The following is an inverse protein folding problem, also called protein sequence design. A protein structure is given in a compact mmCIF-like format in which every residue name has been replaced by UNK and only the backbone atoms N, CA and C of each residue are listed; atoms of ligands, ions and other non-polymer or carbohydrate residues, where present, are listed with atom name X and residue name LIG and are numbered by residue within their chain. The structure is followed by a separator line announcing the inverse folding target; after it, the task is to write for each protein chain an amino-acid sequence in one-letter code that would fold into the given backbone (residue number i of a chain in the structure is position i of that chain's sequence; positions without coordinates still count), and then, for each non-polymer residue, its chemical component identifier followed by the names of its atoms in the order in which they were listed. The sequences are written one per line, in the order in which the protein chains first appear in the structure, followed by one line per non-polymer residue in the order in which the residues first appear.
data_IF_382334696555
#
_entry.id   IF_382334696555
#
_cell.length_a   1.000
_cell.length_b   1.000
_cell.length_c   1.000
_cell.angle_alpha   90.00
_cell.angle_beta   90.00
_cell.angle_gamma   90.00
#
_symmetry.space_group_name_H-M   'P 1'
#
loop_
_entity.id
_entity.type
_entity.pdbx_description
1 polymer ?
#
# COMPACT_ATOMS: atom_id res chain seq x y z
N UNK A 1 -25.76 10.46 13.93
CA UNK A 1 -25.23 9.88 14.88
C UNK A 1 -24.11 9.55 14.88
N UNK A 2 -23.36 10.43 15.01
CA UNK A 2 -21.82 9.99 15.40
C UNK A 2 -21.31 10.96 16.60
N UNK A 3 -21.55 10.62 17.79
CA UNK A 3 -21.29 11.10 18.67
C UNK A 3 -21.65 9.92 20.09
N UNK A 4 -20.85 9.23 20.02
CA UNK A 4 -20.84 8.36 21.42
C UNK A 4 -19.80 7.45 21.74
N UNK A 5 -18.39 7.64 21.90
CA UNK A 5 -16.76 6.78 21.83
C UNK A 5 -15.94 7.52 23.18
N UNK A 6 -16.57 8.56 23.76
CA UNK A 6 -15.37 9.60 24.75
C UNK A 6 -15.87 9.23 26.49
N UNK A 7 -16.32 8.64 26.88
CA UNK A 7 -17.14 8.18 28.02
C UNK A 7 -17.10 7.15 28.62
N UNK A 8 -15.63 6.34 28.71
CA UNK A 8 -15.84 4.87 29.38
C UNK A 8 -14.17 4.91 29.52
N UNK A 9 -13.11 6.16 30.43
CA UNK A 9 -11.82 6.09 31.29
C UNK A 9 -12.35 7.08 32.13
N UNK A 10 -12.67 6.68 32.85
CA UNK A 10 -12.22 7.16 34.57
C UNK A 10 -12.93 6.78 35.31
N UNK A 11 -12.30 6.32 35.71
CA UNK A 11 -12.27 5.52 37.25
C UNK A 11 -11.41 4.42 37.84
N UNK A 12 -10.36 4.74 38.38
CA UNK A 12 -9.27 4.15 39.43
C UNK A 12 -8.07 4.80 39.40
N UNK A 13 -7.64 5.98 40.05
CA UNK A 13 -6.25 6.17 40.15
C UNK A 13 -6.10 5.77 41.94
N UNK A 14 -5.48 4.94 42.00
CA UNK A 14 -4.78 4.48 43.19
C UNK A 14 -3.25 4.53 42.87
N UNK A 15 -2.45 6.15 43.55
CA UNK A 15 -1.19 6.04 43.86
C UNK A 15 -0.56 5.19 43.32
N UNK A 16 0.02 5.47 41.91
CA UNK A 16 1.12 4.92 41.32
C UNK A 16 2.33 5.53 41.95
N UNK A 17 3.17 4.73 41.76
CA UNK A 17 5.27 5.49 41.95
C UNK A 17 5.56 6.31 40.79
N UNK A 18 5.97 7.30 40.67
CA UNK A 18 6.50 7.83 39.67
C UNK A 18 7.52 6.76 38.78
N UNK A 19 6.94 6.84 37.13
CA UNK A 19 6.94 5.75 36.51
C UNK A 19 8.76 6.12 36.12
N UNK A 20 9.68 5.12 35.90
CA UNK A 20 10.54 5.84 35.71
C UNK A 20 11.20 4.70 33.86
N UNK A 21 11.13 6.02 32.37
CA UNK A 21 11.58 5.55 31.83
C UNK A 21 12.81 4.95 31.47
N UNK A 22 12.76 3.61 30.59
CA UNK A 22 14.08 2.54 30.16
C UNK A 22 14.88 3.64 29.44
N UNK A 23 16.26 3.75 29.67
CA UNK A 23 17.61 4.17 28.85
C UNK A 23 18.04 2.92 28.44
N UNK A 24 18.49 3.53 27.11
CA UNK A 24 19.98 2.20 26.37
C UNK A 24 21.58 2.66 27.41
N UNK A 25 21.90 1.55 27.74
CA UNK A 25 23.47 1.81 27.57
C UNK A 25 24.00 2.29 26.26
N UNK A 26 25.04 2.38 26.25
CA UNK A 26 26.19 2.47 24.77
C UNK A 26 26.36 0.78 24.38
N UNK A 27 26.66 1.51 22.85
CA UNK A 27 26.83 0.07 21.74
C UNK A 27 28.61 -0.59 22.57
N UNK A 28 28.20 -1.57 22.62
CA UNK A 28 29.23 -2.58 22.74
C UNK A 28 29.63 -3.56 22.11
N UNK A 29 30.72 -3.77 21.30
CA UNK A 29 30.75 -4.78 20.35
C UNK A 29 30.90 -5.90 20.66
N UNK A 30 30.40 -7.15 20.18
CA UNK A 30 30.17 -8.82 20.87
C UNK A 30 31.27 -9.39 20.47
N UNK A 31 32.14 -9.68 21.03
CA UNK A 31 33.94 -10.40 20.59
C UNK A 31 33.57 -11.66 20.09
N UNK A 32 32.65 -12.68 20.05
CA UNK A 32 32.20 -14.03 19.38
C UNK A 32 32.04 -13.98 17.78
N UNK A 33 32.13 -12.71 17.06
CA UNK A 33 31.69 -12.28 15.92
C UNK A 33 33.06 -11.56 15.54
N UNK A 34 33.72 -12.33 14.37
CA UNK A 34 35.16 -12.04 13.82
C UNK A 34 34.70 -11.25 12.87
N UNK A 35 35.26 -9.81 12.30
CA UNK A 35 35.28 -9.10 11.09
C UNK A 35 35.20 -10.05 9.74
N UNK A 36 36.26 -11.01 9.71
CA UNK A 36 36.72 -11.60 8.87
C UNK A 36 35.61 -12.70 8.29
N UNK A 37 35.23 -13.34 9.74
CA UNK A 37 34.34 -14.53 9.36
C UNK A 37 33.02 -14.16 9.41
N UNK A 38 32.49 -13.19 9.02
CA UNK A 38 31.44 -12.59 9.08
C UNK A 38 31.29 -11.64 7.44
N UNK A 39 32.24 -11.98 6.46
CA UNK A 39 31.79 -11.16 5.40
C UNK A 39 32.37 -10.00 5.25
N UNK A 40 33.21 -8.89 6.23
CA UNK A 40 33.57 -7.87 6.92
C UNK A 40 32.97 -7.02 7.42
N UNK A 41 32.14 -7.51 8.14
CA UNK A 41 30.82 -6.93 9.41
C UNK A 41 31.07 -7.33 10.26
N UNK A 42 30.83 -6.51 11.99
CA UNK A 42 30.84 -6.69 13.33
C UNK A 42 29.59 -6.35 13.53
N UNK A 43 28.74 -6.62 14.80
CA UNK A 43 28.10 -7.12 15.61
C UNK A 43 28.15 -5.86 17.09
N UNK A 44 27.17 -4.89 16.94
CA UNK A 44 27.18 -4.10 18.49
C UNK A 44 25.89 -4.44 18.94
N UNK A 45 26.22 -4.85 20.36
CA UNK A 45 24.67 -4.66 21.13
C UNK A 45 24.50 -4.02 21.97
N UNK A 46 23.35 -3.44 22.51
CA UNK A 46 22.93 -2.38 24.06
C UNK A 46 21.94 -3.26 24.76
N UNK A 47 21.77 -2.60 25.96
CA UNK A 47 20.93 -3.29 26.92
C UNK A 47 19.88 -2.09 27.35
N UNK A 48 18.82 -2.47 27.55
CA UNK A 48 17.72 -1.37 28.26
C UNK A 48 18.12 -1.20 29.55
N UNK A 49 19.13 -1.00 30.25
CA UNK A 49 19.36 -0.61 31.81
C UNK A 49 20.17 0.35 32.18
N UNK A 50 20.35 1.54 31.45
CA UNK A 50 20.75 3.06 31.98
C UNK A 50 19.67 4.29 31.54
N UNK A 51 18.59 4.14 32.71
CA UNK A 51 18.00 3.20 33.58
C UNK A 51 17.37 2.24 33.20
N UNK A 52 17.04 1.27 34.35
CA UNK A 52 16.01 0.17 33.64
C UNK A 52 14.41 0.83 33.90
N UNK A 53 13.70 0.32 32.47
CA UNK A 53 12.02 0.69 32.84
C UNK A 53 11.62 0.16 34.82
N UNK A 54 11.00 1.41 35.29
CA UNK A 54 10.29 0.96 36.73
C UNK A 54 8.99 1.46 36.85
N UNK A 55 7.98 1.18 37.74
CA UNK A 55 6.76 1.75 37.79
C UNK A 55 6.11 2.27 36.89
N UNK A 56 6.00 1.37 35.58
CA UNK A 56 5.21 1.56 34.41
C UNK A 56 5.48 2.41 33.36
N UNK A 57 7.11 3.52 33.54
CA UNK A 57 7.66 3.73 32.23
C UNK A 57 8.24 2.87 31.23
N UNK A 58 7.98 3.76 30.49
CA UNK A 58 8.26 3.33 29.02
C UNK A 58 9.54 2.43 28.86
N UNK A 59 9.45 1.47 28.34
CA UNK A 59 10.46 0.62 27.63
C UNK A 59 11.33 1.26 26.23
N UNK A 60 12.59 0.73 26.48
CA UNK A 60 13.98 1.28 25.43
C UNK A 60 12.76 1.53 23.75
N UNK A 61 13.24 2.49 23.48
CA UNK A 61 12.50 2.38 21.58
C UNK A 61 13.91 1.90 20.38
N UNK A 62 13.51 0.91 19.90
CA UNK A 62 14.85 0.61 18.96
C UNK A 62 15.41 -0.49 19.27
N UNK A 63 16.43 -0.84 18.22
CA UNK A 63 17.05 -2.31 18.37
C UNK A 63 17.90 -2.45 19.59
N UNK A 64 18.32 -3.32 20.08
CA UNK A 64 19.41 -3.71 21.02
C UNK A 64 20.31 -4.20 20.24
N UNK A 65 20.61 -4.32 19.12
CA UNK A 65 21.50 -5.26 17.99
C UNK A 65 21.64 -4.74 16.45
N UNK A 66 22.60 -3.93 16.55
CA UNK A 66 23.15 -3.43 14.98
C UNK A 66 24.46 -4.03 14.39
N UNK A 67 24.57 -4.03 12.80
CA UNK A 67 25.52 -4.71 12.23
C UNK A 67 26.54 -3.41 11.64
N UNK A 68 27.65 -3.29 12.00
CA UNK A 68 28.54 -2.15 11.09
C UNK A 68 29.59 -2.70 10.35
N UNK A 69 30.29 -2.07 9.01
CA UNK A 69 31.32 -2.46 8.38
C UNK A 69 32.72 -2.50 9.02
N UNK A 70 33.70 -3.28 8.81
CA UNK A 70 34.62 -3.04 9.01
C UNK A 70 35.81 -3.59 8.28
N UNK A 71 36.88 -3.36 8.57
CA UNK A 71 37.97 -3.57 7.21
C UNK A 71 38.72 -5.18 7.55
N UNK A 72 38.33 -5.81 6.51
CA UNK A 72 39.28 -7.09 6.42
C UNK A 72 39.79 -7.58 4.87
N UNK A 73 40.64 -8.74 4.42
CA UNK A 73 41.00 -9.05 3.10
C UNK A 73 39.81 -9.97 2.44
N UNK A 74 40.11 -9.55 1.27
CA UNK A 74 39.01 -10.12 0.36
C UNK A 74 39.32 -11.92 0.16
N UNK A 75 40.56 -12.22 0.54
CA UNK A 75 40.84 -13.67 0.53
C UNK A 75 40.73 -14.51 1.37
N UNK A 76 40.48 -13.76 2.51
CA UNK A 76 39.99 -14.12 3.74
C UNK A 76 38.03 -14.16 4.16
N UNK A 77 37.97 -12.76 3.57
CA UNK A 77 36.19 -12.42 3.52
C UNK A 77 35.47 -13.13 2.59
N UNK A 78 36.01 -13.88 1.51
CA UNK A 78 35.03 -14.58 0.37
C UNK A 78 35.52 -16.28 0.32
N UNK A 79 36.22 -16.87 1.93
CA UNK A 79 37.47 -17.72 1.21
C UNK A 79 36.15 -19.34 1.10
N UNK A 80 36.13 -19.92 0.08
CA UNK A 80 35.39 -21.14 0.23
C UNK A 80 33.53 -20.69 -0.92
N UNK A 81 33.34 -19.64 -1.20
CA UNK A 81 32.23 -19.16 -1.83
C UNK A 81 32.98 -18.42 -3.18
N UNK A 82 31.89 -18.46 -4.54
CA UNK A 82 31.69 -17.10 -5.56
C UNK A 82 30.75 -16.51 -4.72
N UNK A 83 31.63 -15.24 -4.50
CA UNK A 83 31.40 -13.98 -4.32
C UNK A 83 31.92 -12.71 -4.98
N UNK A 84 31.54 -11.66 -5.35
CA UNK A 84 31.87 -10.51 -6.17
C UNK A 84 32.52 -9.68 -4.45
N UNK A 85 34.07 -9.19 -4.92
CA UNK A 85 34.19 -8.49 -3.84
C UNK A 85 34.64 -7.10 -3.96
N UNK A 86 33.61 -6.17 -3.37
CA UNK A 86 33.93 -5.01 -3.45
C UNK A 86 34.58 -3.99 -2.12
N UNK A 87 35.92 -3.65 -3.46
CA UNK A 87 36.71 -2.51 -2.25
C UNK A 87 36.57 -1.19 -2.23
N UNK A 88 35.51 -0.31 -1.42
CA UNK A 88 35.41 0.67 -1.17
C UNK A 88 36.51 1.45 -0.79
N UNK A 89 37.12 2.66 -1.16
CA UNK A 89 38.38 3.39 -0.82
C UNK A 89 37.44 3.84 0.64
N UNK A 90 38.26 3.09 1.89
CA UNK A 90 38.17 3.37 2.89
C UNK A 90 37.19 2.95 4.22
N UNK A 91 36.46 1.58 3.51
CA UNK A 91 35.70 0.56 4.13
C UNK A 91 36.56 -0.90 4.61
N UNK A 92 37.39 -1.23 3.42
CA UNK A 92 37.93 -2.42 3.24
C UNK A 92 37.33 -4.09 2.53
N UNK A 93 37.62 -4.64 2.57
CA UNK A 93 37.14 -5.25 1.45
C UNK A 93 35.61 -6.32 2.26
N UNK A 94 35.02 -6.40 1.20
CA UNK A 94 33.68 -7.00 2.07
C UNK A 94 33.05 -7.90 1.02
N UNK A 95 32.52 -9.05 1.46
CA UNK A 95 31.62 -9.90 0.16
C UNK A 95 30.10 -9.54 -0.40
N UNK A 96 30.03 -9.56 -1.64
CA UNK A 96 28.44 -9.38 -1.94
C UNK A 96 27.98 -10.64 -2.36
N UNK A 97 27.06 -10.43 -2.15
CA UNK A 97 25.43 -11.29 -2.70
C UNK A 97 25.28 -10.70 -4.16
N UNK A 98 25.33 -12.09 -5.22
CA UNK A 98 24.57 -11.59 -6.36
C UNK A 98 23.26 -12.05 -6.36
N UNK A 99 22.05 -11.34 -6.36
CA UNK A 99 21.30 -11.77 -6.18
C UNK A 99 20.36 -12.70 -5.44
N UNK A 100 21.36 -12.59 -4.21
CA UNK A 100 20.55 -13.29 -2.93
C UNK A 100 21.12 -14.83 -3.19
N UNK A 101 22.05 -15.02 -3.67
CA UNK A 101 22.46 -16.25 -4.10
C UNK A 101 24.42 -16.55 -3.85
N UNK A 102 24.69 -17.40 -3.26
CA UNK A 102 26.45 -17.70 -3.58
C UNK A 102 26.10 -19.43 -3.81
N UNK A 103 27.23 -19.71 -4.36
CA UNK A 103 28.11 -20.83 -5.23
C UNK A 103 28.78 -21.58 -4.71
N UNK A 104 28.98 -22.39 -3.95
CA UNK A 104 30.29 -23.32 -2.84
C UNK A 104 30.64 -23.41 -3.64
N UNK A 105 32.14 -23.04 -3.90
CA UNK A 105 33.53 -23.81 -4.51
C UNK A 105 33.67 -25.19 -4.53
N UNK A 106 33.56 -26.25 -5.77
CA UNK A 106 33.56 -27.86 -5.31
C UNK A 106 32.62 -28.73 -4.80
N UNK A 107 31.49 -28.49 -5.26
CA UNK A 107 30.09 -29.19 -4.98
C UNK A 107 29.41 -28.69 -6.56
N UNK A 108 28.20 -30.09 -6.31
CA UNK A 108 27.82 -29.76 -8.01
C UNK A 108 26.95 -28.88 -8.22
N UNK A 109 27.34 -28.13 -9.26
CA UNK A 109 27.06 -26.84 -10.08
C UNK A 109 25.51 -26.57 -9.99
N UNK A 110 24.39 -27.28 -9.30
CA UNK A 110 23.00 -27.19 -8.80
C UNK A 110 22.64 -26.76 -7.63
N UNK A 111 23.56 -26.44 -6.77
CA UNK A 111 23.65 -26.40 -5.22
C UNK A 111 23.26 -24.71 -4.64
N UNK A 112 22.16 -24.68 -5.10
CA UNK A 112 22.09 -23.05 -4.97
C UNK A 112 22.11 -22.65 -3.42
N UNK A 113 22.86 -21.93 -2.73
CA UNK A 113 22.28 -21.62 -1.55
C UNK A 113 22.46 -20.21 -1.32
N UNK A 114 21.23 -19.90 -0.48
CA UNK A 114 20.62 -18.42 -0.88
C UNK A 114 21.05 -17.85 0.73
N UNK A 115 21.00 -16.33 0.23
CA UNK A 115 22.20 -15.50 1.46
C UNK A 115 21.72 -14.24 1.20
N UNK A 116 22.07 -13.21 2.79
CA UNK A 116 21.66 -12.48 2.78
C UNK A 116 22.37 -11.54 3.24
N UNK A 117 22.72 -9.91 2.98
CA UNK A 117 23.94 -9.13 3.33
C UNK A 117 23.54 -7.74 4.50
N UNK A 118 23.67 -8.27 6.07
CA UNK A 118 24.95 -9.24 6.03
C UNK A 118 24.39 -10.39 7.04
N UNK A 119 25.44 -11.52 6.86
CA UNK A 119 25.22 -12.70 7.42
C UNK A 119 24.69 -12.82 8.84
N UNK A 120 23.25 -13.61 8.82
CA UNK A 120 22.91 -14.20 10.00
C UNK A 120 24.09 -15.36 10.48
N UNK A 121 24.08 -15.34 12.14
CA UNK A 121 24.71 -16.13 12.83
C UNK A 121 25.48 -17.51 12.24
N UNK A 122 25.98 -17.70 11.50
CA UNK A 122 26.93 -18.47 10.89
C UNK A 122 27.21 -19.94 12.27
N UNK A 123 26.78 -20.69 12.86
CA UNK A 123 27.31 -21.46 13.56
C UNK A 123 26.15 -22.66 13.78
N UNK A 124 26.07 -23.61 12.92
CA UNK A 124 26.40 -25.00 13.18
C UNK A 124 26.59 -26.07 12.29
N UNK A 125 28.06 -26.77 12.04
CA UNK A 125 28.48 -27.44 11.64
C UNK A 125 27.90 -28.91 11.37
N UNK A 126 28.06 -29.62 10.70
CA UNK A 126 27.87 -31.12 10.20
C UNK A 126 26.49 -31.51 10.45
N UNK A 127 25.51 -31.96 9.44
CA UNK A 127 24.50 -33.32 9.91
C UNK A 127 23.25 -33.17 10.48
N UNK A 128 22.03 -33.22 9.81
CA UNK A 128 20.66 -33.83 9.93
C UNK A 128 20.08 -32.93 10.48
N UNK A 129 18.75 -32.50 9.98
CA UNK A 129 17.51 -32.02 10.04
C UNK A 129 17.07 -30.80 10.97
N UNK A 130 15.89 -29.88 10.44
CA UNK A 130 15.74 -28.99 10.36
C UNK A 130 15.86 -27.46 10.62
N UNK A 131 16.27 -26.94 9.53
CA UNK A 131 16.57 -25.17 8.90
C UNK A 131 15.69 -25.29 7.59
N UNK A 132 14.98 -24.68 8.65
CA UNK A 132 13.59 -24.00 8.04
C UNK A 132 13.21 -22.58 8.80
N UNK A 133 14.30 -22.03 9.46
CA UNK A 133 13.75 -20.97 10.24
C UNK A 133 15.02 -19.52 10.28
N UNK A 134 15.19 -18.53 10.31
CA UNK A 134 16.63 -17.47 10.66
C UNK A 134 16.78 -17.12 8.38
N UNK A 135 16.15 -16.97 7.82
CA UNK A 135 16.56 -15.61 6.91
C UNK A 135 15.45 -14.59 6.47
N UNK A 136 16.11 -13.29 7.33
CA UNK A 136 15.73 -11.99 6.89
C UNK A 136 16.06 -11.86 5.60
N UNK A 137 15.39 -11.60 5.08
CA UNK A 137 15.64 -10.85 3.35
C UNK A 137 15.66 -8.76 3.55
N UNK A 138 16.97 -8.81 3.16
CA UNK A 138 17.13 -7.04 2.51
C UNK A 138 16.49 -6.65 1.45
N UNK A 139 15.17 -6.79 1.48
CA UNK A 139 14.34 -6.09 1.10
C UNK A 139 13.08 -5.17 2.52
N UNK A 140 13.50 -5.38 3.51
CA UNK A 140 12.40 -5.21 4.54
C UNK A 140 13.15 -4.45 5.46
N UNK A 141 12.82 -3.28 5.35
CA UNK A 141 13.64 -2.25 6.58
C UNK A 141 11.93 -1.91 7.29
N UNK A 142 10.60 -3.00 7.01
CA UNK A 142 9.53 -3.21 7.65
C UNK A 142 9.43 -4.85 8.24
N UNK A 143 10.00 -4.10 9.88
CA UNK A 143 9.77 -5.58 10.60
C UNK A 143 8.10 -6.36 9.88
N UNK A 144 8.12 -7.60 9.91
CA UNK A 144 7.06 -7.96 9.29
C UNK A 144 6.14 -7.83 10.17
N UNK A 145 4.86 -7.54 10.03
CA UNK A 145 3.82 -7.54 11.04
C UNK A 145 3.47 -8.25 11.95
N UNK A 146 3.78 -8.49 13.06
CA UNK A 146 3.37 -9.43 13.99
C UNK A 146 2.11 -10.46 13.40
N UNK A 147 2.04 -11.84 13.64
CA UNK A 147 1.12 -12.27 13.23
C UNK A 147 -0.70 -12.08 13.74
N UNK A 148 -0.08 -11.45 14.65
CA UNK A 148 -1.40 -10.77 15.82
C UNK A 148 -2.07 -9.22 15.06
N UNK A 149 -1.47 -8.71 14.75
CA UNK A 149 -1.57 -7.14 13.73
C UNK A 149 -2.07 -7.58 12.52
N UNK A 150 -1.06 -9.43 12.10
CA UNK A 150 -1.55 -9.39 10.48
C UNK A 150 -3.32 -9.74 10.51
N UNK A 151 -3.69 -10.42 11.36
CA UNK A 151 -4.98 -10.69 11.47
C UNK A 151 -5.69 -9.20 11.76
N UNK A 152 -5.31 -8.51 12.50
CA UNK A 152 -6.28 -7.59 13.23
C UNK A 152 -6.23 -6.39 11.61
N UNK A 153 -5.23 -6.40 10.62
CA UNK A 153 -5.69 -5.87 9.52
C UNK A 153 -6.64 -6.27 8.45
N UNK A 154 -6.52 -7.79 8.53
CA UNK A 154 -7.32 -8.42 7.87
C UNK A 154 -9.11 -8.57 8.16
N UNK A 155 -9.30 -8.64 9.78
CA UNK A 155 -10.09 -8.21 9.85
C UNK A 155 -11.07 -7.43 9.85
N UNK A 156 -10.63 -5.91 9.89
CA UNK A 156 -10.50 -4.47 9.75
C UNK A 156 -10.94 -4.59 8.36
N UNK A 157 -9.98 -4.92 7.43
CA UNK A 157 -10.11 -4.80 5.97
C UNK A 157 -11.85 -5.92 5.00
N UNK A 158 -11.96 -6.72 5.85
CA UNK A 158 -13.10 -7.64 5.35
C UNK A 158 -13.86 -6.88 5.50
N UNK A 159 -13.72 -6.64 7.38
CA UNK A 159 -15.60 -5.50 7.47
C UNK A 159 -15.76 -4.36 7.11
N UNK A 160 -14.75 -3.69 6.79
CA UNK A 160 -14.66 -2.42 5.77
C UNK A 160 -15.10 -2.75 4.56
N UNK A 161 -14.63 -3.73 3.59
CA UNK A 161 -14.97 -4.01 2.66
C UNK A 161 -16.48 -4.81 2.48
N UNK A 162 -16.86 -5.77 3.57
CA UNK A 162 -18.44 -5.81 3.49
C UNK A 162 -19.21 -4.46 3.16
N UNK A 163 -18.76 -3.84 4.50
CA UNK A 163 -19.37 -2.38 4.73
C UNK A 163 -19.90 -2.00 3.49
N UNK A 164 -18.68 -1.48 2.86
CA UNK A 164 -18.69 -0.46 1.56
C UNK A 164 -19.80 -1.19 0.45
N UNK A 165 -19.60 -2.46 -0.22
CA UNK A 165 -20.50 -3.13 -0.52
C UNK A 165 -21.85 -3.27 -0.18
N UNK A 166 -22.15 -3.81 0.75
CA UNK A 166 -23.42 -3.40 1.37
C UNK A 166 -23.96 -1.96 1.33
N UNK A 167 -23.90 -1.16 1.01
CA UNK A 167 -24.40 0.21 1.18
C UNK A 167 -24.19 0.76 0.04
N UNK A 168 -23.04 0.32 -1.28
CA UNK A 168 -23.19 0.13 -2.81
C UNK A 168 -24.79 -0.54 -3.05
N UNK A 169 -24.97 -2.26 -2.96
CA UNK A 169 -26.12 -2.85 -3.05
C UNK A 169 -26.70 -2.37 -2.28
N UNK A 170 -27.20 -1.37 -1.54
CA UNK A 170 -28.28 -0.82 -1.27
C UNK A 170 -28.82 0.39 -1.89
N UNK A 171 -27.95 1.20 -1.86
CA UNK A 171 -27.91 2.48 -3.21
C UNK A 171 -28.57 1.74 -4.28
N UNK A 172 -28.00 0.61 -5.19
CA UNK A 172 -28.62 0.15 -6.40
C UNK A 172 -30.10 -0.26 -6.42
N UNK A 173 -30.05 -0.78 -4.96
CA UNK A 173 -31.82 -1.77 -5.24
C UNK A 173 -32.29 -0.49 -4.96
N UNK A 174 -31.99 0.59 -4.13
CA UNK A 174 -32.79 2.36 -3.86
C UNK A 174 -33.29 2.88 -4.98
N UNK A 175 -32.01 2.87 -6.01
CA UNK A 175 -32.35 3.15 -7.32
C UNK A 175 -32.78 2.57 -8.23
N UNK A 176 -33.15 1.04 -8.09
CA UNK A 176 -33.67 0.24 -9.08
C UNK A 176 -35.00 0.66 -8.69
N UNK A 177 -35.44 0.57 -7.55
CA UNK A 177 -37.18 0.22 -6.76
C UNK A 177 -38.00 1.96 -6.91
N UNK A 178 -36.78 2.81 -6.91
CA UNK A 178 -37.88 4.29 -6.53
C UNK A 178 -37.12 4.66 -7.95
N UNK A 179 -36.92 4.68 -9.19
CA UNK A 179 -35.73 5.25 -9.56
C UNK A 179 -36.40 5.61 -11.19
N UNK A 180 -36.30 6.91 -11.57
CA UNK A 180 -36.43 7.24 -13.36
C UNK A 180 -35.35 6.76 -13.87
N UNK A 181 -35.15 7.12 -15.20
CA UNK A 181 -34.12 6.82 -16.52
C UNK A 181 -33.52 8.07 -16.77
N UNK A 182 -32.25 8.25 -16.85
CA UNK A 182 -31.46 9.08 -17.00
C UNK A 182 -30.03 8.95 -17.53
N UNK A 183 -29.13 9.96 -17.90
CA UNK A 183 -27.49 9.65 -18.13
C UNK A 183 -26.99 9.94 -17.02
N UNK A 184 -26.93 10.80 -16.06
CA UNK A 184 -27.09 10.89 -15.17
C UNK A 184 -26.85 9.58 -13.68
N UNK A 185 -27.99 9.14 -14.37
CA UNK A 185 -27.50 7.88 -13.03
C UNK A 185 -27.08 6.54 -13.58
N UNK A 186 -27.14 6.41 -14.83
CA UNK A 186 -26.17 5.25 -15.39
C UNK A 186 -24.62 5.70 -15.39
N UNK A 187 -24.63 7.18 -15.30
CA UNK A 187 -22.69 7.16 -14.83
C UNK A 187 -22.65 6.77 -13.20
N UNK A 188 -23.48 7.02 -12.59
CA UNK A 188 -23.58 6.60 -10.86
C UNK A 188 -23.42 5.24 -11.07
N UNK A 189 -24.33 4.24 -11.72
CA UNK A 189 -24.35 3.19 -11.40
C UNK A 189 -22.83 2.16 -11.98
N UNK A 190 -22.35 3.33 -12.69
CA UNK A 190 -21.26 1.95 -13.29
C UNK A 190 -19.84 2.49 -12.35
N UNK A 191 -19.89 3.88 -11.49
CA UNK A 191 -19.50 4.10 -10.44
C UNK A 191 -19.51 3.03 -9.63
N UNK A 192 -20.45 3.26 -9.12
CA UNK A 192 -20.91 2.09 -7.83
C UNK A 192 -20.80 0.46 -8.35
N UNK A 193 -20.67 -0.01 -9.32
CA UNK A 193 -20.35 -0.97 -9.74
C UNK A 193 -19.04 -1.32 -9.67
N UNK A 194 -18.35 -0.60 -10.45
CA UNK A 194 -16.76 -0.61 -10.45
C UNK A 194 -16.19 -0.71 -9.19
N UNK A 195 -16.98 0.28 -8.06
CA UNK A 195 -16.27 0.29 -6.39
C UNK A 195 -16.19 -1.16 -5.93
N UNK A 196 -18.22 -1.58 -6.25
CA UNK A 196 -18.39 -2.51 -5.19
C UNK A 196 -16.97 -4.11 -6.07
N UNK A 197 -16.86 -4.07 -7.54
CA UNK A 197 -16.06 -5.37 -8.31
C UNK A 197 -14.64 -5.14 -7.09
N UNK A 198 -14.10 -3.40 -7.24
CA UNK A 198 -12.88 -3.23 -6.33
C UNK A 198 -13.10 -4.05 -4.85
N UNK A 199 -14.00 -3.91 -3.98
CA UNK A 199 -13.49 -3.97 -2.80
C UNK A 199 -14.26 -5.72 -2.54
N UNK A 200 -14.95 -6.30 -3.64
CA UNK A 200 -15.03 -7.72 -4.08
C UNK A 200 -13.35 -8.26 -3.69
N UNK A 201 -12.56 -8.07 -4.82
CA UNK A 201 -11.29 -8.38 -5.16
C UNK A 201 -10.65 -8.08 -4.01
N UNK A 202 -10.57 -6.68 -3.63
CA UNK A 202 -9.44 -6.31 -2.39
C UNK A 202 -9.79 -7.70 -1.52
N UNK A 203 -10.95 -7.35 -1.00
CA UNK A 203 -11.60 -8.50 0.54
C UNK A 203 -11.88 -9.80 0.24
N UNK A 204 -11.57 -10.43 -0.75
CA UNK A 204 -11.81 -11.60 -1.06
C UNK A 204 -10.51 -12.19 -1.64
N UNK A 205 -10.25 -11.80 -2.42
CA UNK A 205 -8.86 -12.21 -3.15
C UNK A 205 -7.33 -11.61 -2.82
N UNK A 206 -7.52 -10.00 -2.66
CA UNK A 206 -5.97 -9.54 -2.14
C UNK A 206 -5.78 -10.48 -0.72
N UNK A 207 -6.69 -10.77 -0.19
CA UNK A 207 -6.53 -11.34 1.35
C UNK A 207 -6.24 -12.84 1.85
N UNK A 208 -6.41 -13.42 0.56
CA UNK A 208 -6.64 -14.69 0.49
C UNK A 208 -5.13 -15.30 -0.28
N UNK A 209 -4.05 -15.79 0.52
CA UNK A 209 -2.78 -15.26 0.41
C UNK A 209 -2.14 -16.79 -0.47
N UNK A 210 -2.79 -17.60 0.07
CA UNK A 210 -2.90 -18.92 -0.45
C UNK A 210 -3.35 -19.18 -1.82
N UNK A 211 -3.09 -18.55 -2.64
CA UNK A 211 -3.19 -18.48 -4.46
C UNK A 211 -1.86 -18.51 -5.09
N UNK A 212 -1.54 -19.56 -5.84
CA UNK A 212 -0.52 -19.30 -6.81
C UNK A 212 -0.12 -18.00 -7.21
N UNK A 213 1.44 -17.74 -7.16
CA UNK A 213 1.96 -16.92 -8.07
C UNK A 213 0.93 -16.08 -9.15
N UNK A 214 0.87 -16.85 -9.92
CA UNK A 214 0.11 -16.11 -11.22
C UNK A 214 -1.46 -15.88 -10.61
N UNK A 215 -1.97 -16.43 -9.94
CA UNK A 215 -3.27 -15.81 -9.71
C UNK A 215 -3.11 -14.45 -9.01
N UNK A 216 -2.23 -14.35 -8.01
CA UNK A 216 -1.60 -12.90 -7.41
C UNK A 216 -1.58 -12.05 -8.38
N UNK A 217 -0.72 -12.11 -9.75
CA UNK A 217 -0.91 -11.24 -10.52
C UNK A 217 -1.68 -10.47 -11.09
N UNK A 218 -2.51 -11.75 -11.36
CA UNK A 218 -4.13 -11.80 -12.15
C UNK A 218 -4.65 -10.43 -11.46
N UNK A 219 -5.08 -10.92 -10.53
CA UNK A 219 -5.81 -10.28 -9.11
C UNK A 219 -5.51 -8.85 -8.87
N UNK A 220 -3.88 -8.81 -8.60
CA UNK A 220 -3.19 -7.59 -8.77
C UNK A 220 -3.68 -6.58 -9.91
N UNK A 221 -3.17 -7.37 -11.53
CA UNK A 221 -3.92 -6.53 -12.23
C UNK A 221 -5.18 -5.90 -12.47
N UNK A 222 -5.91 -6.98 -12.84
CA UNK A 222 -7.49 -6.84 -12.66
C UNK A 222 -7.94 -5.58 -11.69
N UNK A 223 -7.67 -5.56 -10.24
CA UNK A 223 -7.84 -4.38 -9.02
C UNK A 223 -7.10 -3.44 -9.94
N UNK A 224 -6.16 -3.42 -10.19
CA UNK A 224 -5.83 -1.80 -10.66
C UNK A 224 -6.52 -1.46 -11.90
N UNK A 225 -6.27 -2.12 -13.06
CA UNK A 225 -7.88 -1.42 -14.00
C UNK A 225 -9.07 -1.24 -13.54
N UNK A 226 -9.82 -2.02 -12.88
CA UNK A 226 -10.89 -1.61 -12.42
C UNK A 226 -10.58 -0.24 -10.88
N UNK A 227 -9.48 -0.61 -10.24
CA UNK A 227 -9.25 0.67 -9.56
C UNK A 227 -9.84 2.62 -10.49
N UNK A 228 -8.42 2.22 -11.83
CA UNK A 228 -8.52 3.25 -12.46
C UNK A 228 -9.91 3.71 -13.50
N UNK A 229 -10.82 2.43 -13.88
CA UNK A 229 -12.14 2.81 -14.19
C UNK A 229 -13.09 3.59 -13.05
N UNK A 230 -12.81 3.08 -11.65
CA UNK A 230 -13.67 3.63 -10.69
C UNK A 230 -13.23 5.26 -10.90
N UNK A 231 -11.85 5.46 -10.82
CA UNK A 231 -11.89 7.04 -10.63
C UNK A 231 -12.02 7.86 -12.30
N UNK A 232 -12.10 7.24 -13.06
CA UNK A 232 -12.74 7.91 -14.67
C UNK A 232 -14.28 8.15 -14.13
N UNK A 233 -15.03 7.13 -13.84
CA UNK A 233 -16.00 7.19 -13.57
C UNK A 233 -16.71 8.54 -12.45
N UNK A 234 -15.90 8.48 -11.16
CA UNK A 234 -15.85 9.91 -10.62
C UNK A 234 -15.42 11.20 -11.48
N UNK A 235 -14.42 10.96 -12.34
CA UNK A 235 -13.86 12.27 -13.11
C UNK A 235 -15.62 13.04 -14.00
N UNK A 236 -15.67 11.44 -14.66
CA UNK A 236 -17.14 11.62 -15.25
C UNK A 236 -18.72 12.21 -14.74
N UNK A 237 -18.19 11.80 -13.63
CA UNK A 237 -19.47 12.25 -12.69
C UNK A 237 -19.18 14.00 -12.56
N UNK A 238 -18.37 13.99 -12.32
CA UNK A 238 -17.63 14.85 -12.05
C UNK A 238 -18.15 16.09 -13.19
N UNK A 239 -17.60 15.70 -14.42
CA UNK A 239 -17.72 16.30 -15.88
C UNK A 239 -19.08 16.96 -16.22
N UNK A 240 -19.98 15.51 -15.53
CA UNK A 240 -21.48 15.77 -15.89
C UNK A 240 -22.00 16.81 -15.16
N UNK A 241 -21.50 16.80 -13.99
CA UNK A 241 -22.10 17.97 -12.70
C UNK A 241 -21.65 19.28 -13.36
N UNK A 242 -20.64 19.41 -13.81
CA UNK A 242 -20.16 20.69 -14.33
C UNK A 242 -21.05 21.12 -15.64
N UNK A 243 -21.06 20.17 -16.44
CA UNK A 243 -21.92 20.77 -17.72
C UNK A 243 -23.32 21.38 -17.58
N UNK A 244 -24.02 20.57 -16.94
CA UNK A 244 -25.38 20.67 -16.41
C UNK A 244 -25.21 21.99 -15.51
N UNK A 245 -24.39 22.47 -14.63
CA UNK A 245 -24.20 23.72 -13.62
C UNK A 245 -23.87 24.93 -14.22
N UNK A 246 -22.67 24.36 -14.83
CA UNK A 246 -22.38 25.63 -15.88
C UNK A 246 -23.29 26.25 -17.18
N UNK A 247 -23.76 25.53 -16.97
CA UNK A 247 -24.89 26.04 -18.67
C UNK A 247 -24.52 25.58 -20.06
N UNK A 248 -23.84 24.95 -20.14
CA UNK A 248 -22.57 23.69 -20.85
C UNK A 248 -24.01 22.77 -21.91
N UNK A 249 -24.28 22.16 -20.98
CA UNK A 249 -25.84 21.25 -21.26
C UNK A 249 -26.83 21.50 -21.05
N UNK A 250 -28.17 21.51 -21.70
CA UNK A 250 -29.46 21.60 -21.41
C UNK A 250 -29.75 20.55 -20.53
N UNK A 251 -29.81 19.03 -20.97
CA UNK A 251 -29.56 17.94 -20.67
C UNK A 251 -28.87 16.83 -20.82
N UNK A 252 -28.50 15.53 -20.14
CA UNK A 252 -27.67 14.91 -20.73
C UNK A 252 -26.70 14.88 -20.26
N UNK A 253 -26.26 15.90 -19.98
CA UNK A 253 -24.73 16.25 -20.18
C UNK A 253 -23.73 16.42 -21.18
N UNK A 254 -22.25 16.77 -21.19
CA UNK A 254 -21.92 17.16 -22.48
C UNK A 254 -21.10 16.05 -23.23
N UNK A 255 -21.09 14.43 -22.80
CA UNK A 255 -20.93 13.27 -23.53
C UNK A 255 -22.08 12.87 -23.52
N UNK A 256 -22.61 12.69 -24.31
CA UNK A 256 -23.95 12.23 -24.85
C UNK A 256 -23.98 11.19 -26.50
N UNK A 257 -24.20 9.74 -26.26
CA UNK A 257 -25.47 9.42 -25.54
C UNK A 257 -24.44 8.72 -24.23
N UNK A 258 -25.46 8.51 -23.10
CA UNK A 258 -24.88 7.52 -21.96
C UNK A 258 -23.73 6.40 -22.32
N UNK A 259 -23.91 5.78 -23.59
CA UNK A 259 -22.49 4.77 -23.94
C UNK A 259 -21.94 5.16 -24.01
N UNK A 260 -21.48 6.38 -24.99
CA UNK A 260 -20.16 7.17 -24.66
C UNK A 260 -19.54 7.63 -23.38
N UNK A 261 -20.27 7.40 -22.49
CA UNK A 261 -19.62 7.61 -21.20
C UNK A 261 -19.49 5.86 -20.36
N UNK A 262 -19.24 4.95 -21.08
CA UNK A 262 -19.07 3.58 -20.98
C UNK A 262 -17.69 3.42 -21.68
N UNK A 263 -17.73 3.55 -23.18
CA UNK A 263 -16.13 3.43 -23.78
C UNK A 263 -15.37 4.28 -23.34
N UNK A 264 -15.89 5.81 -22.81
CA UNK A 264 -14.70 6.72 -21.90
C UNK A 264 -14.33 6.01 -21.13
N UNK A 265 -15.17 5.71 -19.76
CA UNK A 265 -14.94 5.25 -18.48
C UNK A 265 -14.21 3.99 -18.64
N UNK A 266 -14.06 3.03 -19.42
CA UNK A 266 -13.08 1.65 -19.73
C UNK A 266 -12.20 2.11 -20.71
N UNK A 267 -12.40 3.02 -21.40
CA UNK A 267 -11.14 3.43 -22.69
C UNK A 267 -10.54 4.34 -22.08
N UNK A 268 -9.87 5.18 -21.22
CA UNK A 268 -8.94 6.23 -20.47
C UNK A 268 -8.14 5.06 -19.65
N UNK A 269 -8.38 4.28 -18.76
CA UNK A 269 -7.91 3.32 -17.99
C UNK A 269 -6.69 2.60 -19.02
N UNK A 270 -7.08 2.09 -20.01
CA UNK A 270 -6.26 1.06 -20.64
C UNK A 270 -4.74 1.61 -20.84
N UNK A 271 -4.66 2.81 -21.24
CA UNK A 271 -3.23 3.33 -21.54
C UNK A 271 -2.14 3.08 -20.42
N UNK A 272 -2.87 3.83 -19.29
CA UNK A 272 -1.44 4.10 -18.29
C UNK A 272 -1.61 2.29 -17.60
N UNK A 273 -2.84 1.95 -17.71
CA UNK A 273 -2.77 0.42 -17.17
C UNK A 273 -2.07 -0.56 -17.81
N UNK A 274 -1.85 -0.62 -19.74
CA UNK A 274 -0.92 -1.39 -20.44
C UNK A 274 0.26 -0.86 -20.03
N UNK A 275 0.70 0.23 -19.96
CA UNK A 275 1.88 1.32 -19.70
C UNK A 275 2.16 0.15 -18.45
N UNK A 276 2.45 0.49 -17.45
CA UNK A 276 2.12 -0.32 -16.19
C UNK A 276 2.46 -1.87 -16.05
N UNK A 277 1.04 -2.46 -16.81
CA UNK A 277 1.46 -3.51 -16.30
C UNK A 277 2.71 -4.34 -17.72
N UNK A 278 2.64 -3.60 -19.04
CA UNK A 278 3.52 -4.00 -19.47
C UNK A 278 5.16 -3.31 -19.00
N UNK A 279 5.70 -2.80 -18.24
CA UNK A 279 6.35 -2.57 -18.50
C UNK A 279 7.25 -2.82 -17.01
N UNK A 280 6.06 -3.18 -15.84
CA UNK A 280 6.26 -3.23 -14.44
C UNK A 280 5.57 -4.57 -13.94
N UNK A 281 5.50 -5.40 -14.92
CA UNK A 281 4.99 -6.92 -15.02
C UNK A 281 5.39 -7.75 -13.36
N UNK A 282 6.55 -8.22 -13.60
CA UNK A 282 6.89 -8.26 -12.22
C UNK A 282 6.62 -8.13 -11.20
N UNK A 283 6.47 -6.59 -11.08
CA UNK A 283 6.00 -5.91 -9.53
C UNK A 283 4.80 -6.44 -9.07
N UNK A 284 3.64 -6.97 -10.33
CA UNK A 284 2.15 -7.39 -9.26
C UNK A 284 1.96 -8.47 -8.76
N UNK A 285 1.59 -8.57 -7.38
CA UNK A 285 1.07 -9.76 -6.80
C UNK A 285 2.44 -9.65 -5.77
N UNK A 286 3.57 -8.67 -5.78
CA UNK A 286 4.82 -9.08 -4.76
C UNK A 286 4.72 -8.29 -3.88
N UNK A 287 3.99 -7.78 -3.24
CA UNK A 287 3.95 -6.87 -2.15
C UNK A 287 3.75 -7.95 -0.86
N UNK A 288 3.96 -8.88 -0.73
CA UNK A 288 4.49 -9.81 0.16
C UNK A 288 3.22 -10.41 1.72
N UNK A 289 2.38 -9.36 1.26
CA UNK A 289 1.40 -9.63 2.57
C UNK A 289 -0.02 -9.79 1.77
N UNK A 290 -0.32 -9.31 0.65
CA UNK A 290 -1.53 -9.77 0.19
C UNK A 290 -1.58 -9.31 -1.23
N UNK A 291 -2.48 -9.76 -2.05
CA UNK A 291 -2.51 -9.90 -3.66
C UNK A 291 -2.23 -8.00 -4.38
N UNK A 292 -2.02 -7.68 -4.40
CA UNK A 292 -1.74 -6.51 -4.67
C UNK A 292 -0.05 -6.13 -5.31
N UNK A 293 -0.09 -4.94 -5.59
CA UNK A 293 1.68 -4.51 -6.74
C UNK A 293 2.37 -3.93 -5.65
N UNK A 294 3.78 -4.27 -5.48
CA UNK A 294 4.48 -3.85 -4.92
C UNK A 294 4.34 -1.79 -4.91
N UNK A 295 5.08 -1.61 -4.15
CA UNK A 295 4.86 -0.13 -4.34
C UNK A 295 6.54 0.43 -4.38
N UNK A 296 7.22 -0.03 -5.30
CA UNK A 296 8.67 0.32 -5.34
C UNK A 296 8.59 1.75 -6.39
N UNK A 297 9.60 2.25 -6.05
CA UNK A 297 9.18 3.97 -6.87
C UNK A 297 8.52 4.08 -7.83
N UNK A 298 9.07 3.24 -8.79
CA UNK A 298 8.62 2.93 -10.19
C UNK A 298 7.40 2.63 -10.44
N UNK A 299 7.20 1.68 -9.67
CA UNK A 299 5.85 1.53 -10.04
C UNK A 299 4.60 2.31 -9.20
N UNK A 300 5.01 2.69 -8.00
CA UNK A 300 4.11 3.75 -7.36
C UNK A 300 3.61 4.70 -8.44
N UNK A 301 4.85 5.56 -8.93
CA UNK A 301 4.06 6.87 -10.00
C UNK A 301 3.52 6.06 -10.82
N UNK A 302 3.75 4.94 -11.71
CA UNK A 302 2.93 4.05 -12.67
C UNK A 302 1.76 4.34 -12.14
N UNK A 303 1.25 3.64 -11.93
CA UNK A 303 -0.57 2.90 -10.34
C UNK A 303 -0.89 4.95 -10.11
N UNK A 304 -0.02 5.01 -9.18
CA UNK A 304 -0.43 6.29 -8.06
C UNK A 304 -0.79 7.95 -9.44
N UNK A 305 0.11 8.13 -9.98
CA UNK A 305 -0.05 9.39 -11.13
C UNK A 305 -1.17 9.44 -11.63
N UNK A 306 -1.80 8.30 -12.25
CA UNK A 306 -3.26 8.53 -13.16
C UNK A 306 -4.12 8.58 -12.93
N UNK A 307 -4.39 8.16 -11.14
CA UNK A 307 -5.63 7.72 -10.17
C UNK A 307 -5.22 9.32 -9.69
N UNK A 308 -3.96 10.18 -9.97
CA UNK A 308 -4.09 11.39 -8.63
C UNK A 308 -4.53 12.43 -9.99
N UNK A 309 -4.06 12.70 -11.09
CA UNK A 309 -4.32 13.36 -12.55
C UNK A 309 -6.22 13.23 -12.12
N UNK A 310 -6.41 11.69 -12.37
CA UNK A 310 -7.98 11.74 -12.72
C UNK A 310 -9.03 12.15 -11.19
N UNK A 311 -8.75 12.20 -9.94
CA UNK A 311 -9.23 12.43 -9.11
C UNK A 311 -9.10 13.74 -8.98
N UNK A 312 -8.29 14.58 -9.11
CA UNK A 312 -7.61 15.93 -9.04
C UNK A 312 -8.91 16.67 -10.08
N UNK A 313 -8.65 16.11 -11.14
CA UNK A 313 -9.31 17.04 -12.40
C UNK A 313 -10.76 16.82 -12.04
N UNK A 314 -11.44 15.66 -11.18
CA UNK A 314 -12.93 15.82 -11.01
C UNK A 314 -13.03 16.61 -9.81
N UNK A 315 -11.77 17.21 -8.82
CA UNK A 315 -12.45 17.55 -7.75
C UNK A 315 -12.04 19.03 -8.59
N UNK A 316 -11.48 19.35 -9.38
CA UNK A 316 -11.43 20.91 -9.79
C UNK A 316 -12.89 21.02 -10.60
N UNK A 317 -13.23 19.93 -11.13
CA UNK A 317 -14.60 20.05 -11.95
C UNK A 317 -15.69 20.46 -11.03
N UNK A 318 -15.29 19.87 -10.03
CA UNK A 318 -16.71 20.18 -8.59
C UNK A 318 -16.46 21.28 -8.17
N UNK A 319 -15.73 21.64 -7.93
CA UNK A 319 -14.91 23.40 -7.41
C UNK A 319 -15.64 24.16 -8.51
N UNK A 320 -14.73 24.21 -9.68
CA UNK A 320 -15.52 25.23 -10.99
C UNK A 320 -16.98 25.61 -11.25
N UNK A 321 -17.62 24.47 -10.88
CA UNK A 321 -19.00 23.93 -10.87
C UNK A 321 -19.81 25.37 -10.08
N UNK A 322 -18.78 25.59 -8.69
CA UNK A 322 -19.29 25.99 -7.68
C UNK A 322 -18.92 27.82 -7.61
N UNK A 323 -18.16 28.21 -8.72
CA UNK A 323 -17.43 29.19 -9.05
C UNK A 323 -18.07 30.07 -9.82
N UNK A 324 -18.42 31.34 -9.71
CA UNK A 324 -18.60 32.13 -10.84
C UNK A 324 -20.56 32.21 -10.91
N UNK A 325 -20.84 33.16 -11.58
CA UNK A 325 -22.15 33.27 -12.21
C UNK A 325 -22.96 32.76 -13.52
N UNK A 326 -23.36 31.69 -13.60
CA UNK A 326 -23.00 30.56 -14.90
C UNK A 326 -24.33 30.93 -15.45
N UNK A 327 -24.83 31.65 -16.58
CA UNK A 327 -25.64 31.75 -17.80
C UNK A 327 -26.81 30.63 -17.94
N UNK A 328 -27.70 30.67 -17.48
CA UNK A 328 -29.10 30.16 -17.14
C UNK A 328 -29.18 29.48 -18.44
N UNK A 329 -29.87 28.51 -19.28
CA UNK A 329 -29.93 27.91 -20.40
C UNK A 329 -31.55 27.92 -20.15
N UNK A 330 -32.27 28.42 -21.49
CA UNK A 330 -34.00 28.42 -20.87
C UNK A 330 -34.26 27.48 -21.05
N UNK A 331 -33.77 26.59 -21.58
CA UNK A 331 -34.66 24.93 -21.73
C UNK A 331 -33.75 23.86 -21.18
N UNK A 332 -33.01 24.26 -19.97
CA UNK A 332 -31.90 23.30 -19.16
C UNK A 332 -33.51 22.33 -18.01
N UNK A 333 -33.34 21.65 -18.09
CA UNK A 333 -33.45 20.55 -17.14
C UNK A 333 -33.34 20.70 -15.98
N UNK A 334 -34.11 20.99 -15.18
CA UNK A 334 -34.22 21.91 -13.54
C UNK A 334 -33.58 20.56 -12.65
N UNK A 335 -34.29 19.27 -12.79
CA UNK A 335 -34.21 18.30 -12.35
C UNK A 335 -32.48 17.45 -12.44
N UNK A 336 -32.37 17.77 -13.56
CA UNK A 336 -30.83 17.30 -13.57
C UNK A 336 -29.74 18.36 -12.93
N UNK A 337 -29.93 19.62 -13.23
CA UNK A 337 -29.41 21.17 -12.69
C UNK A 337 -29.20 20.42 -10.74
N UNK A 338 -30.46 20.26 -10.15
CA UNK A 338 -30.55 20.18 -9.02
C UNK A 338 -29.92 18.78 -8.22
N UNK A 339 -30.39 17.60 -9.10
CA UNK A 339 -29.55 16.86 -8.81
C UNK A 339 -27.49 17.11 -9.02
N UNK A 340 -27.12 17.74 -9.71
CA UNK A 340 -25.82 17.91 -10.26
C UNK A 340 -25.54 18.81 -8.93
N UNK A 341 -26.03 19.88 -8.27
CA UNK A 341 -25.71 20.83 -7.69
C UNK A 341 -25.60 19.85 -6.31
N UNK A 342 -26.68 18.40 -5.85
CA UNK A 342 -25.92 18.08 -4.49
C UNK A 342 -24.98 17.25 -4.90
N UNK A 343 -24.83 16.82 -6.17
CA UNK A 343 -23.70 15.63 -6.45
C UNK A 343 -22.41 16.67 -6.20
N UNK A 344 -22.06 17.85 -6.93
CA UNK A 344 -20.96 18.28 -6.36
C UNK A 344 -20.65 18.98 -5.39
N UNK A 345 -21.41 18.69 -4.47
CA UNK A 345 -21.34 19.06 -2.47
C UNK A 345 -20.46 17.48 -2.04
N UNK A 346 -21.04 16.49 -2.52
CA UNK A 346 -20.85 15.45 -2.29
C UNK A 346 -19.37 15.11 -3.05
N UNK A 347 -18.56 15.55 -4.22
CA UNK A 347 -17.83 15.21 -4.93
C UNK A 347 -16.37 15.89 -4.08
N UNK A 348 -16.90 17.36 -3.49
CA UNK A 348 -16.13 17.79 -2.50
C UNK A 348 -15.68 17.44 -1.43
N UNK A 349 -16.97 16.92 -0.59
CA UNK A 349 -16.91 16.40 0.37
C UNK A 349 -15.35 15.25 0.48
N UNK A 350 -16.08 14.39 -0.54
CA UNK A 350 -15.37 12.88 -0.41
C UNK A 350 -13.72 14.12 -1.16
N UNK A 351 -13.15 14.74 -1.58
CA UNK A 351 -12.16 14.75 -2.19
C UNK A 351 -11.40 15.46 -0.86
N UNK A 352 -12.10 16.61 -0.15
CA UNK A 352 -11.68 16.94 1.42
C UNK A 352 -11.22 15.41 2.53
N UNK A 353 -12.23 14.55 2.80
CA UNK A 353 -11.79 13.69 3.47
C UNK A 353 -10.59 12.74 2.73
N UNK A 354 -10.58 12.54 1.82
CA UNK A 354 -9.38 11.99 1.40
C UNK A 354 -8.33 11.81 1.26
N UNK A 355 -7.94 13.74 1.52
CA UNK A 355 -6.76 14.54 1.69
C UNK A 355 -6.35 13.90 2.59
N UNK A 356 -7.28 14.53 4.08
CA UNK A 356 -7.16 14.39 5.21
C UNK A 356 -6.64 12.64 5.70
N UNK A 357 -7.30 11.97 4.90
CA UNK A 357 -7.12 10.19 5.26
C UNK A 357 -5.53 9.88 4.91
N UNK A 358 -4.68 11.08 3.55
CA UNK A 358 -3.67 10.91 3.66
C UNK A 358 -2.28 11.66 4.55
N UNK A 359 -2.82 12.78 5.17
CA UNK A 359 -2.50 13.42 6.32
C UNK A 359 -2.16 12.98 7.77
N UNK A 360 -2.80 11.43 7.95
CA UNK A 360 -3.17 10.95 9.24
C UNK A 360 -2.38 9.75 8.85
#
# INVERSE_FOLDING_TARGET
MKWLFLVFICRSLTWAAIPIDGGWTPWSREATIDCCSYGGFAQYTRSCTNPSPENGGKACFGTDSRWERCSCDCELACDGVTAFCANETGSGAFCMCVYGKVYPTGVDPDTITYCVDPPMSASTVNGSEDYYDVMPSIHDDVEPFSSDTKLIINIVEFVVCGWVVAWCVATIIVCAVFGGHGSHRFIHLMEEATLIIVYILIGYFAMNVTSTEVLCKLVSALLHYVFMCTMTFFALEALFAYSMISGISTRDGIIHPAAINIIVGFGIPIIPFAVSFGTLYEHYGENGYHCWCDMSTAQAWAVFLPIVVLFFSGGILAEASGLGEHPKLPDADQEQIKWSTNTKETLIAVLLLSMFAYFI
#
